data_IF_872600591017
#
_entry.id   IF_872600591017
#
_cell.length_a   1.000
_cell.length_b   1.000
_cell.length_c   1.000
_cell.angle_alpha   90.00
_cell.angle_beta   90.00
_cell.angle_gamma   90.00
#
_symmetry.space_group_name_H-M   'P 1'
#
loop_
_entity.id
_entity.type
_entity.pdbx_description
1 polymer ?
#
# COMPACT_ATOMS: atom_id res chain seq x y z
N UNK A 1 14.19 -28.64 46.60
CA UNK A 1 13.97 -27.33 46.17
C UNK A 1 15.40 -26.12 45.49
N UNK A 2 14.79 -26.56 43.62
CA UNK A 2 15.88 -26.15 43.19
C UNK A 2 14.70 -25.08 41.80
N UNK A 3 14.95 -23.65 42.03
CA UNK A 3 14.41 -22.86 41.64
C UNK A 3 14.62 -22.97 40.35
N UNK A 4 13.34 -23.48 38.91
CA UNK A 4 14.03 -23.71 37.50
C UNK A 4 13.89 -21.86 36.89
N UNK A 5 14.74 -21.58 37.04
CA UNK A 5 14.87 -20.30 36.19
C UNK A 5 14.27 -20.29 34.82
N UNK A 6 13.54 -19.32 34.59
CA UNK A 6 12.71 -19.25 33.21
C UNK A 6 13.58 -19.08 32.50
N UNK A 7 14.63 -19.56 31.22
CA UNK A 7 15.23 -18.47 30.07
C UNK A 7 14.25 -17.90 29.55
N UNK A 8 13.92 -16.61 29.76
CA UNK A 8 13.71 -15.52 29.02
C UNK A 8 14.56 -15.55 27.55
N UNK A 9 13.95 -16.01 26.40
CA UNK A 9 14.68 -16.39 25.37
C UNK A 9 14.92 -14.54 24.51
N UNK A 10 16.16 -15.02 24.18
CA UNK A 10 16.88 -13.08 24.02
C UNK A 10 15.28 -12.94 22.63
N UNK A 11 15.32 -11.81 22.73
CA UNK A 11 14.38 -11.05 21.57
C UNK A 11 15.39 -11.09 20.27
N UNK A 12 14.57 -11.85 19.35
CA UNK A 12 15.10 -12.13 18.25
C UNK A 12 15.01 -11.18 17.53
N UNK A 13 16.08 -11.07 16.26
CA UNK A 13 16.39 -9.75 15.68
C UNK A 13 15.33 -10.15 14.80
N UNK A 14 14.55 -9.02 15.08
CA UNK A 14 13.14 -8.65 14.23
C UNK A 14 13.71 -7.54 13.42
N UNK A 15 14.11 -8.14 12.17
CA UNK A 15 14.53 -7.10 11.33
C UNK A 15 13.85 -6.23 11.06
N UNK A 16 14.30 -4.95 11.09
CA UNK A 16 14.12 -3.82 10.49
C UNK A 16 12.62 -4.07 9.20
N UNK A 17 11.23 -3.74 9.35
CA UNK A 17 9.80 -4.11 8.70
C UNK A 17 9.24 -3.30 8.49
N UNK A 18 9.52 -2.74 6.64
CA UNK A 18 8.77 -1.62 6.09
C UNK A 18 7.27 -1.96 5.88
N UNK A 19 6.68 -2.48 6.24
CA UNK A 19 5.36 -3.40 6.49
C UNK A 19 4.55 -1.99 6.97
N UNK A 20 3.33 -1.70 5.94
CA UNK A 20 2.78 -1.00 6.33
C UNK A 20 3.20 1.01 6.11
N UNK A 21 4.64 0.87 5.57
CA UNK A 21 4.88 2.33 5.29
C UNK A 21 4.69 2.53 3.88
N UNK A 22 4.59 3.42 3.21
CA UNK A 22 4.45 4.32 1.90
C UNK A 22 6.00 4.39 1.59
N UNK A 23 6.14 3.84 0.23
CA UNK A 23 6.76 3.74 -1.05
C UNK A 23 6.82 5.12 -2.08
N UNK A 24 7.38 6.17 -1.66
CA UNK A 24 6.92 7.39 -2.19
C UNK A 24 8.10 7.78 -3.30
N UNK A 25 7.90 7.52 -4.95
CA UNK A 25 9.35 7.69 -5.71
C UNK A 25 10.00 8.86 -5.81
N UNK A 26 11.13 8.73 -6.05
CA UNK A 26 11.61 10.19 -5.83
C UNK A 26 11.61 10.73 -7.28
N UNK A 27 11.65 11.81 -7.46
CA UNK A 27 11.64 12.88 -8.95
C UNK A 27 12.72 11.77 -9.76
N UNK A 28 14.23 11.67 -9.15
CA UNK A 28 15.00 10.73 -10.05
C UNK A 28 14.51 9.11 -11.12
N UNK A 29 13.50 8.72 -10.42
CA UNK A 29 12.75 7.42 -10.79
C UNK A 29 11.95 7.52 -12.18
N UNK A 30 12.77 7.82 -13.23
CA UNK A 30 12.24 7.89 -14.52
C UNK A 30 11.23 7.01 -14.96
N UNK A 31 11.33 5.63 -14.72
CA UNK A 31 10.57 4.51 -15.15
C UNK A 31 8.99 4.52 -14.80
N UNK A 32 8.29 4.51 -15.90
CA UNK A 32 7.02 5.00 -16.31
C UNK A 32 5.95 3.97 -15.33
N UNK A 33 6.70 2.76 -14.54
CA UNK A 33 5.60 2.31 -14.30
C UNK A 33 5.57 2.72 -12.68
N UNK A 34 6.56 3.56 -12.09
CA UNK A 34 6.89 3.97 -10.66
C UNK A 34 6.98 5.77 -10.61
N UNK A 35 6.81 6.21 -11.81
CA UNK A 35 6.80 7.56 -11.95
C UNK A 35 6.19 8.02 -10.98
N UNK A 36 6.49 8.88 -9.72
CA UNK A 36 5.61 9.56 -9.18
C UNK A 36 4.46 8.91 -8.33
N UNK A 37 4.85 7.60 -8.32
CA UNK A 37 3.78 6.66 -7.49
C UNK A 37 4.47 6.47 -5.85
N UNK A 38 3.34 6.10 -5.44
CA UNK A 38 2.73 5.82 -3.78
C UNK A 38 2.82 4.52 -3.76
N UNK A 39 3.47 3.41 -3.22
CA UNK A 39 3.50 2.21 -2.95
C UNK A 39 3.20 1.72 -1.68
N UNK A 40 1.91 1.25 -1.29
CA UNK A 40 1.68 1.04 0.01
C UNK A 40 2.46 -0.42 -0.08
N UNK A 41 3.05 -0.44 1.07
CA UNK A 41 4.13 -2.31 1.35
C UNK A 41 2.91 -3.03 1.89
N UNK A 42 2.65 -3.97 1.58
CA UNK A 42 1.55 -4.76 2.70
C UNK A 42 2.30 -5.90 2.58
N UNK A 43 3.56 -6.19 2.58
CA UNK A 43 4.50 -7.40 3.23
C UNK A 43 5.96 -6.92 2.97
N UNK A 44 6.85 -7.11 4.35
CA UNK A 44 8.38 -6.78 4.03
C UNK A 44 8.61 -7.61 5.30
N UNK A 45 9.97 -8.62 4.26
CA UNK A 45 10.93 -9.30 5.54
C UNK A 45 12.25 -9.54 4.79
N UNK A 46 13.39 -9.41 5.67
CA UNK A 46 14.90 -9.07 4.92
C UNK A 46 14.87 -10.48 4.37
N UNK A 47 14.44 -11.56 4.40
CA UNK A 47 15.15 -13.12 3.25
C UNK A 47 13.71 -12.95 2.64
N UNK A 48 12.72 -12.73 2.44
CA UNK A 48 11.28 -12.93 1.71
C UNK A 48 11.36 -11.63 0.71
N UNK A 49 11.88 -10.68 0.70
CA UNK A 49 11.46 -9.27 -0.18
C UNK A 49 10.73 -8.72 0.66
N UNK A 50 9.65 -8.18 -0.69
CA UNK A 50 8.62 -6.99 -0.13
C UNK A 50 7.38 -7.35 -1.30
N UNK A 51 6.21 -6.57 -0.77
CA UNK A 51 5.19 -6.70 -1.54
C UNK A 51 4.47 -5.82 -1.12
N UNK A 52 3.53 -4.74 -2.17
CA UNK A 52 2.85 -3.60 -2.14
C UNK A 52 1.69 -3.57 -3.45
N UNK A 53 0.86 -2.17 -3.10
CA UNK A 53 0.57 -1.79 -4.48
C UNK A 53 0.49 -0.60 -4.25
N UNK A 54 0.23 0.32 -6.23
CA UNK A 54 0.41 1.61 -6.01
C UNK A 54 -0.78 2.21 -6.12
N UNK A 55 -1.11 3.10 -5.13
CA UNK A 55 -2.41 3.43 -4.44
C UNK A 55 -2.93 4.93 -5.11
N UNK A 56 -1.55 5.23 -5.87
CA UNK A 56 -2.38 6.85 -6.51
C UNK A 56 -2.11 6.66 -8.21
N UNK A 57 -2.87 5.32 -8.30
CA UNK A 57 -3.01 4.87 -9.97
C UNK A 57 -4.47 4.27 -10.50
N UNK A 58 -5.36 5.02 -10.55
CA UNK A 58 -6.65 5.14 -11.46
C UNK A 58 -6.96 4.26 -12.54
N UNK A 59 -7.27 3.40 -13.17
CA UNK A 59 -7.22 3.26 -14.26
C UNK A 59 -8.47 3.67 -14.78
N UNK A 60 -8.72 3.48 -16.40
CA UNK A 60 -10.07 3.92 -16.68
C UNK A 60 -11.18 3.49 -16.75
N UNK A 61 -11.03 2.19 -16.11
CA UNK A 61 -12.09 1.15 -15.77
C UNK A 61 -12.44 0.92 -14.46
N UNK A 62 -13.80 1.13 -14.63
CA UNK A 62 -14.45 0.53 -13.51
C UNK A 62 -14.52 -0.72 -12.97
N UNK A 63 -14.49 -0.23 -11.46
CA UNK A 63 -14.77 -1.80 -10.54
C UNK A 63 -16.11 -2.84 -11.20
N UNK A 64 -16.76 -1.87 -11.83
CA UNK A 64 -18.62 -2.50 -12.65
C UNK A 64 -17.90 -3.58 -13.60
N UNK A 65 -17.32 -3.29 -14.11
CA UNK A 65 -16.67 -3.85 -15.56
C UNK A 65 -15.98 -5.40 -15.51
N UNK A 66 -15.20 -5.44 -14.13
CA UNK A 66 -14.67 -6.82 -13.80
C UNK A 66 -15.50 -7.21 -12.46
N UNK A 67 -15.51 -6.83 -11.40
CA UNK A 67 -16.49 -7.36 -10.28
C UNK A 67 -17.55 -6.58 -9.90
N UNK A 68 -18.23 -6.94 -10.61
CA UNK A 68 -19.97 -5.53 -10.61
C UNK A 68 -20.60 -5.35 -9.47
N UNK A 69 -20.52 -6.80 -8.61
CA UNK A 69 -21.23 -6.82 -7.01
C UNK A 69 -20.45 -6.00 -6.11
N UNK A 70 -18.58 -5.72 -6.48
CA UNK A 70 -18.02 -4.91 -5.51
C UNK A 70 -18.30 -3.71 -5.83
N UNK A 71 -18.79 -2.68 -7.12
CA UNK A 71 -18.87 -1.81 -7.71
C UNK A 71 -19.59 -0.74 -6.52
N UNK A 72 -20.64 -0.64 -5.59
CA UNK A 72 -21.44 -0.23 -4.44
C UNK A 72 -20.39 0.29 -3.69
N UNK A 73 -19.62 -0.83 -3.28
CA UNK A 73 -19.23 -0.60 -2.26
C UNK A 73 -17.51 0.26 -2.43
N UNK A 74 -17.30 0.16 -3.16
CA UNK A 74 -16.28 0.76 -4.07
C UNK A 74 -15.59 2.07 -3.10
N UNK A 75 -14.57 2.44 -2.48
CA UNK A 75 -14.43 4.08 -2.15
C UNK A 75 -14.03 4.46 -3.51
N UNK A 76 -14.33 5.96 -3.54
CA UNK A 76 -14.21 6.65 -5.03
C UNK A 76 -13.10 7.46 -5.41
N UNK A 77 -12.54 6.86 -6.60
CA UNK A 77 -13.64 7.03 -7.47
C UNK A 77 -14.37 5.82 -8.10
N UNK A 78 -14.12 4.84 -7.88
CA UNK A 78 -15.10 3.96 -8.02
C UNK A 78 -14.27 2.67 -9.53
N UNK A 79 -12.88 2.93 -9.46
CA UNK A 79 -12.07 2.73 -10.96
C UNK A 79 -11.14 1.68 -10.22
N UNK A 80 -10.83 0.78 -11.16
CA UNK A 80 -9.72 -0.48 -10.63
C UNK A 80 -8.47 0.21 -10.46
N UNK A 81 -8.01 0.31 -9.71
CA UNK A 81 -6.44 0.59 -9.89
C UNK A 81 -5.14 -0.31 -10.09
N UNK A 82 -4.04 0.55 -10.94
CA UNK A 82 -3.10 -0.38 -11.25
C UNK A 82 -1.98 -0.40 -9.89
N UNK A 83 -2.10 -1.63 -9.46
CA UNK A 83 -1.11 -1.76 -8.11
C UNK A 83 -0.19 -1.99 -8.56
N UNK A 84 0.34 -2.10 -10.05
CA UNK A 84 2.23 -2.82 -9.82
C UNK A 84 2.21 -3.28 -11.08
N UNK A 85 3.42 -3.98 -11.89
CA UNK A 85 3.32 -4.23 -13.25
C UNK A 85 3.18 -5.87 -13.12
N UNK A 86 3.39 -6.80 -11.69
CA UNK A 86 3.59 -7.78 -11.87
C UNK A 86 1.68 -8.17 -11.25
N UNK A 87 1.50 -9.72 -12.27
CA UNK A 87 0.50 -10.02 -12.26
C UNK A 87 -0.90 -9.07 -12.57
N UNK A 88 -1.13 -8.55 -13.80
CA UNK A 88 -1.87 -7.44 -14.26
C UNK A 88 -3.44 -8.16 -13.93
N UNK A 89 -3.03 -9.85 -14.21
CA UNK A 89 -4.50 -10.28 -14.02
C UNK A 89 -5.27 -10.76 -13.19
N UNK A 90 -4.40 -10.71 -12.06
CA UNK A 90 -4.85 -10.87 -10.42
C UNK A 90 -5.31 -9.41 -9.87
N UNK A 91 -6.68 -9.78 -9.36
CA UNK A 91 -7.26 -8.80 -8.36
C UNK A 91 -6.39 -8.80 -7.27
N UNK A 92 -6.51 -7.79 -6.17
CA UNK A 92 -6.32 -7.55 -5.09
C UNK A 92 -7.62 -6.57 -4.06
N UNK A 93 -8.06 -7.14 -3.28
CA UNK A 93 -9.13 -6.11 -2.68
C UNK A 93 -8.31 -5.59 -1.58
N UNK A 94 -8.07 -3.71 -0.96
CA UNK A 94 -7.54 -3.57 0.11
C UNK A 94 -8.80 -2.85 0.80
N UNK A 95 -8.80 -3.19 1.87
CA UNK A 95 -9.73 -2.65 2.83
C UNK A 95 -9.71 -1.82 4.34
N UNK A 96 -10.11 -0.96 4.30
CA UNK A 96 -9.96 -0.54 6.00
C UNK A 96 -10.83 -0.82 7.08
N UNK A 97 -10.11 -1.50 8.09
CA UNK A 97 -10.89 -2.18 8.88
C UNK A 97 -10.87 -1.54 10.56
N UNK A 98 -12.08 -0.73 10.44
CA UNK A 98 -11.92 0.16 11.70
C UNK A 98 -12.13 -1.00 13.01
N UNK A 99 -11.34 0.08 14.17
CA UNK A 99 -11.48 -0.90 15.93
C UNK A 99 -10.17 -1.78 15.93
N UNK A 100 -9.97 -2.09 16.74
CA UNK A 100 -9.37 -3.13 17.07
C UNK A 100 -10.32 -4.63 17.07
N UNK A 101 -11.66 -4.47 16.51
CA UNK A 101 -12.10 -6.18 16.65
C UNK A 101 -11.38 -6.89 16.79
N UNK A 102 -12.46 -8.29 16.04
CA UNK A 102 -12.37 -9.52 15.61
C UNK A 102 -12.31 -9.11 13.81
N UNK A 103 -11.90 -9.66 13.07
CA UNK A 103 -11.87 -9.60 11.56
C UNK A 103 -13.15 -9.80 11.05
N UNK A 104 -13.60 -8.89 10.16
CA UNK A 104 -15.05 -9.00 9.68
C UNK A 104 -14.70 -10.21 8.96
N UNK A 105 -15.86 -11.44 8.32
CA UNK A 105 -16.05 -12.54 7.48
C UNK A 105 -15.31 -11.89 6.13
N UNK A 106 -14.62 -12.87 5.74
CA UNK A 106 -13.89 -13.04 4.38
C UNK A 106 -12.71 -11.55 4.41
N UNK A 107 -12.30 -10.90 5.48
CA UNK A 107 -11.34 -10.04 5.55
C UNK A 107 -10.43 -10.54 6.62
N UNK A 108 -8.94 -10.19 6.16
CA UNK A 108 -7.76 -11.05 6.99
C UNK A 108 -6.87 -9.29 6.88
N UNK A 109 -7.07 -9.31 8.35
CA UNK A 109 -5.99 -7.97 8.73
C UNK A 109 -4.42 -8.02 8.65
N UNK A 110 -3.97 -6.90 7.48
CA UNK A 110 -2.66 -6.90 7.51
C UNK A 110 -1.69 -6.01 8.58
N UNK A 111 -2.10 -5.09 8.44
CA UNK A 111 -1.02 -3.53 9.23
C UNK A 111 -2.02 -2.87 9.70
N UNK A 112 -1.79 -2.82 11.04
CA UNK A 112 -3.07 -1.53 11.71
C UNK A 112 -4.25 -1.95 11.68
N UNK A 113 -4.77 -0.80 10.42
CA UNK A 113 -6.62 -0.74 10.19
C UNK A 113 -6.43 -1.57 8.53
N UNK A 114 -5.39 -1.70 8.02
CA UNK A 114 -5.35 -2.51 6.60
C UNK A 114 -5.64 -3.87 6.64
N UNK A 115 -6.44 -4.16 5.55
CA UNK A 115 -6.69 -5.45 5.77
C UNK A 115 -6.83 -6.10 3.69
N UNK A 116 -6.60 -6.95 3.87
CA UNK A 116 -7.16 -7.61 2.55
C UNK A 116 -8.83 -8.16 2.36
N UNK A 117 -9.24 -8.35 1.30
CA UNK A 117 -11.00 -9.25 1.51
C UNK A 117 -10.52 -10.39 0.22
N UNK A 118 -11.19 -11.13 0.76
CA UNK A 118 -11.68 -12.52 0.10
C UNK A 118 -12.65 -11.64 -1.43
N UNK A 119 -12.48 -11.29 -2.69
CA UNK A 119 -13.41 -11.09 -3.83
C UNK A 119 -14.17 -12.21 -4.42
N UNK A 120 -14.74 -13.23 -3.91
CA UNK A 120 -15.12 -14.31 -4.02
C UNK A 120 -15.95 -14.57 -2.90
N UNK A 121 -15.90 -13.89 -1.72
CA UNK A 121 -16.96 -13.48 -0.32
C UNK A 121 -18.39 -12.57 -1.35
N UNK A 122 -19.40 -12.78 -0.94
CA UNK A 122 -20.31 -11.82 -1.05
C UNK A 122 -20.34 -10.56 -0.08
N UNK A 123 -20.27 -9.27 -1.28
CA UNK A 123 -19.78 -8.01 -0.79
C UNK A 123 -20.31 -7.34 0.44
N UNK A 124 -22.26 -7.91 -0.11
CA UNK A 124 -23.08 -7.32 1.28
C UNK A 124 -22.72 -8.11 2.59
N UNK A 125 -21.94 -8.77 2.81
CA UNK A 125 -21.10 -9.94 4.41
C UNK A 125 -20.16 -9.19 4.41
N UNK A 126 -19.34 -8.08 3.55
CA UNK A 126 -18.16 -8.15 3.94
C UNK A 126 -18.33 -6.64 3.92
N UNK A 127 -18.82 -5.59 3.38
CA UNK A 127 -19.06 -4.25 3.29
C UNK A 127 -19.33 -3.82 4.95
N UNK A 128 -20.42 -4.09 4.90
CA UNK A 128 -20.89 -3.96 7.05
C UNK A 128 -19.73 -3.37 7.74
N UNK A 129 -18.77 -4.08 7.77
CA UNK A 129 -17.55 -4.43 8.15
C UNK A 129 -16.05 -3.53 8.24
N UNK A 130 -16.34 -2.47 7.12
CA UNK A 130 -15.36 -1.90 6.71
C UNK A 130 -15.51 -0.57 6.48
N UNK A 131 -14.92 0.24 6.46
CA UNK A 131 -14.99 1.79 6.00
C UNK A 131 -13.97 1.94 4.96
N UNK A 132 -13.43 1.23 3.86
CA UNK A 132 -13.02 1.54 2.45
C UNK A 132 -12.66 0.39 1.96
N UNK A 133 -12.83 0.55 0.32
CA UNK A 133 -12.51 -0.53 -0.15
C UNK A 133 -11.80 0.04 -1.61
N UNK A 134 -10.60 -0.73 -1.62
CA UNK A 134 -10.27 -0.24 -3.10
C UNK A 134 -9.84 -1.49 -3.66
N UNK A 135 -9.94 -2.19 -5.10
CA UNK A 135 -9.35 -2.59 -5.96
C UNK A 135 -8.49 -2.56 -7.03
N UNK A 136 -7.36 -2.99 -6.75
CA UNK A 136 -5.93 -3.06 -7.59
C UNK A 136 -6.35 -4.67 -8.76
N UNK A 137 -5.47 -4.33 -9.92
CA UNK A 137 -5.14 -4.79 -10.93
C UNK A 137 -3.67 -5.07 -10.78
N UNK A 138 -3.16 -6.12 -10.44
CA UNK A 138 -1.65 -6.45 -10.08
C UNK A 138 -1.08 -6.04 -8.66
N UNK A 139 0.35 -5.72 -8.80
CA UNK A 139 0.82 -5.56 -7.17
C UNK A 139 2.86 -5.40 -7.79
N UNK A 140 2.95 -4.67 -6.95
CA UNK A 140 4.52 -4.48 -7.08
C UNK A 140 5.34 -5.65 -6.05
N UNK A 141 6.21 -5.90 -6.61
CA UNK A 141 7.18 -6.50 -5.78
C UNK A 141 8.99 -6.58 -5.93
N UNK A 142 9.46 -6.93 -5.18
CA UNK A 142 10.95 -7.28 -4.82
C UNK A 142 11.71 -8.07 -4.22
N UNK A 143 12.43 -8.48 -5.01
CA UNK A 143 13.39 -10.00 -4.28
C UNK A 143 14.07 -9.00 -2.86
N UNK A 144 14.24 -10.69 -2.13
CA UNK A 144 15.02 -10.06 -0.94
C UNK A 144 16.45 -9.06 -1.09
N UNK A 145 16.59 -8.16 -0.43
CA UNK A 145 17.41 -6.97 -0.67
C UNK A 145 17.82 -6.45 -1.81
N UNK A 146 16.88 -6.42 -2.57
CA UNK A 146 16.29 -5.58 -4.19
C UNK A 146 15.49 -4.59 -3.49
N UNK A 147 14.55 -4.29 -2.49
CA UNK A 147 13.85 -2.91 -2.21
C UNK A 147 15.17 -1.90 -1.41
N UNK A 148 16.01 -2.72 -0.60
CA UNK A 148 16.66 -1.90 0.45
C UNK A 148 17.71 -1.50 -0.44
N UNK A 149 18.65 -1.90 -1.56
CA UNK A 149 18.95 -1.73 -2.68
C UNK A 149 18.47 -0.15 -3.29
N UNK A 150 17.40 -0.32 -3.23
CA UNK A 150 16.68 0.77 -4.52
C UNK A 150 16.71 1.95 -3.44
N UNK A 151 16.30 1.75 -2.24
CA UNK A 151 16.06 2.89 -1.21
C UNK A 151 17.87 3.81 -0.81
N UNK A 152 18.66 2.50 -0.88
CA UNK A 152 19.76 3.07 -0.78
C UNK A 152 20.21 4.00 -1.84
N UNK A 153 19.74 3.31 -2.62
CA UNK A 153 20.14 3.95 -4.56
C UNK A 153 19.37 5.52 -4.56
N UNK A 154 18.68 5.62 -3.55
CA UNK A 154 17.76 6.71 -4.11
C UNK A 154 16.17 6.43 -4.98
N UNK A 155 16.49 5.75 -5.24
CA UNK A 155 14.83 5.43 -6.22
C UNK A 155 13.68 6.00 -4.71
N UNK A 156 13.59 5.78 -3.64
CA UNK A 156 12.67 5.88 -3.02
C UNK A 156 12.71 6.15 -1.75
N UNK A 157 11.68 7.10 -1.46
CA UNK A 157 11.40 7.79 0.05
C UNK A 157 10.64 7.05 0.91
N UNK A 158 11.13 6.41 1.79
CA UNK A 158 10.44 5.24 2.68
C UNK A 158 9.51 6.42 4.31
N UNK A 159 8.51 6.67 4.12
CA UNK A 159 7.97 7.24 4.83
C UNK A 159 7.05 6.67 5.56
N UNK A 160 6.13 7.12 6.68
CA UNK A 160 4.82 7.01 7.38
C UNK A 160 3.65 7.06 6.82
N UNK A 161 2.79 6.18 6.42
CA UNK A 161 1.31 6.53 5.72
C UNK A 161 0.16 6.70 6.68
N UNK A 162 -0.75 7.63 6.33
CA UNK A 162 -2.00 7.87 7.20
C UNK A 162 -3.04 6.86 6.40
N UNK A 163 -3.94 6.17 7.64
CA UNK A 163 -5.04 5.41 6.60
C UNK A 163 -5.93 5.97 6.06
N UNK A 164 -5.94 6.77 5.71
CA UNK A 164 -6.63 7.37 4.84
C UNK A 164 -5.83 7.36 3.39
N UNK A 165 -4.49 6.91 3.20
CA UNK A 165 -3.67 7.32 2.09
C UNK A 165 -3.71 6.49 0.58
N UNK A 166 -4.40 5.04 1.35
CA UNK A 166 -4.87 3.92 0.22
C UNK A 166 -6.34 4.40 -0.46
N UNK A 167 -7.19 4.92 0.19
CA UNK A 167 -8.76 5.42 0.16
C UNK A 167 -8.81 6.72 -0.13
N UNK A 168 -7.88 7.85 -0.70
CA UNK A 168 -7.95 9.12 -1.00
C UNK A 168 -9.04 9.02 -2.33
N UNK A 169 -9.84 9.68 -2.90
CA UNK A 169 -10.74 10.08 -3.15
C UNK A 169 -9.95 11.25 -4.41
N UNK A 170 -9.21 11.78 -3.75
CA UNK A 170 -8.24 12.14 -5.12
C UNK A 170 -6.49 11.78 -5.20
N UNK A 171 -6.54 10.25 -5.92
CA UNK A 171 -5.53 9.57 -5.82
C UNK A 171 -4.24 10.07 -6.48
N UNK A 172 -4.23 10.93 -7.56
CA UNK A 172 -3.86 11.91 -8.36
C UNK A 172 -2.47 12.71 -7.76
N UNK A 173 -3.12 13.60 -6.69
CA UNK A 173 -2.82 14.12 -5.79
C UNK A 173 -1.69 13.57 -4.77
N UNK A 174 -2.23 12.25 -4.66
CA UNK A 174 -1.16 11.81 -3.61
C UNK A 174 0.31 11.62 -3.45
N UNK A 175 0.73 11.57 -4.21
CA UNK A 175 2.22 12.51 -4.20
C UNK A 175 2.67 13.35 -3.85
N UNK A 176 2.09 14.14 -4.08
CA UNK A 176 2.14 15.45 -3.37
C UNK A 176 1.97 15.80 -2.26
N UNK A 177 1.04 15.42 -1.80
CA UNK A 177 0.01 15.35 -0.48
C UNK A 177 1.26 14.48 0.41
N UNK A 178 1.58 13.30 0.08
CA UNK A 178 2.29 12.48 1.01
C UNK A 178 3.50 13.05 1.47
N UNK A 179 4.41 13.68 0.60
CA UNK A 179 5.29 14.51 0.84
C UNK A 179 5.32 15.81 1.49
N UNK A 180 4.30 16.59 1.35
CA UNK A 180 4.41 17.77 1.44
C UNK A 180 3.95 18.02 3.39
N UNK A 181 3.29 16.94 3.85
CA UNK A 181 3.07 16.77 5.36
C UNK A 181 4.39 15.77 5.67
N UNK A 182 5.23 15.33 5.28
CA UNK A 182 6.45 14.86 5.93
C UNK A 182 7.55 15.99 6.65
N UNK A 183 8.60 15.91 7.54
CA UNK A 183 9.09 17.05 7.88
C UNK A 183 10.46 16.96 6.88
N UNK A 184 11.15 18.66 7.55
CA UNK A 184 12.38 19.14 6.52
C UNK A 184 12.37 18.86 4.83
N UNK A 185 13.28 18.63 4.51
CA UNK A 185 13.19 18.67 2.78
C UNK A 185 11.79 17.86 1.88
N UNK A 186 11.80 16.96 2.25
CA UNK A 186 10.47 16.17 1.56
C UNK A 186 9.65 16.92 1.57
N UNK A 187 9.05 17.67 2.14
CA UNK A 187 8.22 18.34 1.81
C UNK A 187 8.39 19.69 0.58
N UNK A 188 9.57 19.99 0.19
CA UNK A 188 9.96 20.76 -0.85
C UNK A 188 9.83 20.01 -1.88
N UNK A 189 10.30 18.94 -2.05
CA UNK A 189 9.88 17.91 -2.67
C UNK A 189 8.58 18.10 -3.45
N UNK A 190 7.47 18.15 -2.55
CA UNK A 190 5.96 18.10 -3.71
C UNK A 190 5.68 19.03 -4.55
N UNK A 191 6.80 20.10 -4.64
CA UNK A 191 6.30 21.02 -5.56
C UNK A 191 7.29 20.76 -6.91
N UNK A 192 8.18 19.42 -6.66
CA UNK A 192 8.66 19.43 -7.71
C UNK A 192 7.93 19.25 -9.51
N UNK A 193 8.26 19.82 -10.43
CA UNK A 193 7.36 19.69 -11.59
C UNK A 193 7.39 18.68 -12.42
N UNK A 194 6.38 18.14 -12.56
CA UNK A 194 6.06 16.91 -13.54
C UNK A 194 6.82 17.04 -14.82
N UNK A 195 7.21 18.04 -15.14
CA UNK A 195 7.92 18.46 -16.51
C UNK A 195 8.92 19.22 -16.14
N UNK A 196 10.41 18.52 -15.89
CA UNK A 196 11.38 19.83 -15.90
C UNK A 196 12.01 20.60 -16.78
N UNK A 197 11.25 20.31 -18.13
CA UNK A 197 11.48 20.74 -19.25
C UNK A 197 10.53 22.55 -19.67
N UNK A 198 9.76 22.40 -18.72
CA UNK A 198 9.13 23.31 -18.56
C UNK A 198 9.00 24.22 -17.68
N UNK A 199 10.11 24.37 -17.20
CA UNK A 199 10.90 26.13 -16.28
C UNK A 199 11.37 26.68 -16.82
#
# INVERSE_FOLDING_TARGET
VTEGRGERGAPGVDGWSMTGRLLVATPSLEGAEFRRSVVLLLDHTADGGAFGVVVNRPTTTDVEAVLPAWQPFTTPPGRLFRGGPVGLDTALGLVAVPGDGPEPLGVRRLVGSLGVVDLDAPPEVVAPGVGGLRIFAGYAGWSAGQLEGEVEEGSWYVVDGEAGDAFTDAPEGLWSSVLRRQPGRLAWVASYPEDPSQN
#
